data_IF_236556606125
#
_entry.id   IF_236556606125
#
_cell.length_a   1.000
_cell.length_b   1.000
_cell.length_c   1.000
_cell.angle_alpha   90.00
_cell.angle_beta   90.00
_cell.angle_gamma   90.00
#
_symmetry.space_group_name_H-M   'P 1'
#
loop_
_entity.id
_entity.type
_entity.pdbx_description
1 polymer ?
#
# COMPACT_ATOMS: atom_id res chain seq x y z
N UNK A 1 16.32 9.38 -34.67
CA UNK A 1 16.86 8.98 -33.14
C UNK A 1 15.49 8.20 -32.83
N UNK A 2 16.10 7.08 -32.59
CA UNK A 2 15.29 5.44 -31.94
C UNK A 2 14.58 5.73 -30.25
N UNK A 3 13.43 5.59 -30.72
CA UNK A 3 12.47 5.64 -30.20
C UNK A 3 13.00 4.10 -28.36
N UNK A 4 12.83 4.92 -27.41
CA UNK A 4 13.00 4.01 -26.52
C UNK A 4 12.00 2.93 -26.26
N UNK A 5 12.77 1.14 -26.48
CA UNK A 5 11.34 0.59 -26.41
C UNK A 5 10.46 -0.03 -25.65
N UNK A 6 10.77 0.92 -24.50
CA UNK A 6 9.80 1.04 -23.07
C UNK A 6 10.17 2.01 -22.24
N UNK A 7 9.07 2.89 -22.24
CA UNK A 7 9.02 4.34 -21.46
C UNK A 7 7.98 4.37 -20.37
N UNK A 8 8.52 4.45 -19.25
CA UNK A 8 7.70 4.72 -17.87
C UNK A 8 7.64 6.02 -17.31
N UNK A 9 6.50 7.25 -17.43
CA UNK A 9 6.40 8.56 -16.49
C UNK A 9 5.12 7.98 -15.63
N UNK A 10 5.93 8.01 -14.37
CA UNK A 10 4.97 8.02 -13.30
C UNK A 10 4.19 9.04 -12.97
N UNK A 11 3.91 10.28 -13.96
CA UNK A 11 3.17 11.05 -13.56
C UNK A 11 2.61 11.84 -12.49
N UNK A 12 3.61 11.82 -11.92
CA UNK A 12 4.05 12.52 -9.88
C UNK A 12 3.36 11.13 -9.15
N UNK A 13 3.29 9.72 -9.38
CA UNK A 13 2.51 8.91 -8.46
C UNK A 13 3.93 8.26 -7.85
N UNK A 14 3.57 7.96 -6.77
CA UNK A 14 4.46 6.68 -5.91
C UNK A 14 4.50 5.86 -6.52
N UNK A 15 5.38 5.10 -6.58
CA UNK A 15 5.64 3.69 -7.26
C UNK A 15 6.45 2.55 -6.06
N UNK A 16 6.66 1.33 -5.60
CA UNK A 16 8.00 0.78 -5.34
C UNK A 16 8.67 1.05 -5.90
N UNK A 17 9.75 0.87 -5.40
CA UNK A 17 11.40 0.64 -5.56
C UNK A 17 11.87 -0.43 -6.34
N UNK A 18 10.96 -1.58 -5.65
CA UNK A 18 10.93 -2.82 -6.03
C UNK A 18 10.39 -3.25 -7.30
N UNK A 19 9.13 -2.84 -8.13
CA UNK A 19 8.38 -2.49 -9.19
C UNK A 19 9.24 -2.12 -10.58
N UNK A 20 9.84 -1.18 -9.72
CA UNK A 20 10.95 -0.80 -10.90
C UNK A 20 12.08 -2.01 -11.48
N UNK A 21 12.74 -2.05 -10.02
CA UNK A 21 13.95 -2.65 -10.23
C UNK A 21 13.43 -3.94 -10.85
N UNK A 22 12.80 -4.49 -10.46
CA UNK A 22 12.52 -5.89 -11.40
C UNK A 22 12.13 -5.66 -13.68
N UNK A 23 11.92 -4.69 -13.57
CA UNK A 23 12.11 -4.43 -15.22
C UNK A 23 13.45 -4.17 -15.47
N UNK A 24 14.80 -3.90 -14.70
CA UNK A 24 16.11 -3.54 -14.58
C UNK A 24 17.00 -4.53 -14.54
N UNK A 25 17.78 -5.12 -15.31
CA UNK A 25 18.93 -6.36 -15.09
C UNK A 25 19.92 -5.78 -13.75
N UNK A 26 19.60 -5.09 -12.67
CA UNK A 26 20.33 -4.51 -11.34
C UNK A 26 20.12 -5.52 -10.26
N UNK A 27 20.97 -6.06 -9.68
CA UNK A 27 21.00 -6.36 -7.94
C UNK A 27 21.68 -5.42 -6.93
N UNK A 28 20.49 -4.82 -6.43
CA UNK A 28 21.32 -3.95 -5.22
C UNK A 28 20.02 -4.54 -4.09
N UNK A 29 21.87 -4.72 -3.50
CA UNK A 29 22.04 -5.84 -1.84
C UNK A 29 21.44 -4.45 -1.06
N UNK A 30 21.51 -3.55 -0.79
CA UNK A 30 20.88 -1.76 0.11
C UNK A 30 20.61 -0.91 -0.42
N UNK A 31 18.89 -1.26 -0.73
CA UNK A 31 18.14 -0.28 -1.22
C UNK A 31 18.01 1.15 -0.78
N UNK A 32 17.69 0.75 0.38
CA UNK A 32 18.21 2.29 1.16
C UNK A 32 19.28 3.23 1.00
N UNK A 33 20.64 2.17 1.17
CA UNK A 33 21.74 3.08 1.29
C UNK A 33 21.81 3.83 -0.53
N UNK A 34 21.32 2.75 -1.66
CA UNK A 34 21.27 3.58 -2.81
C UNK A 34 20.17 4.31 -2.68
N UNK A 35 18.90 4.79 -2.42
CA UNK A 35 18.31 5.89 -2.71
C UNK A 35 18.81 6.70 -2.29
N UNK A 36 19.61 6.87 -0.79
CA UNK A 36 19.86 7.89 -0.11
C UNK A 36 21.33 8.57 -0.32
N UNK A 37 22.07 7.60 -1.23
CA UNK A 37 23.10 8.20 -2.18
C UNK A 37 23.25 7.97 -3.40
N UNK A 38 22.44 7.73 -4.30
CA UNK A 38 22.35 7.55 -5.64
C UNK A 38 20.33 8.23 -6.47
N UNK A 39 20.43 9.10 -7.50
CA UNK A 39 19.15 9.26 -7.99
C UNK A 39 19.39 9.00 -9.20
N UNK A 40 20.07 8.31 -9.31
CA UNK A 40 19.94 7.85 -11.36
C UNK A 40 20.49 6.25 -11.13
N UNK A 41 20.20 5.14 -11.85
CA UNK A 41 20.35 3.88 -12.54
C UNK A 41 20.58 4.21 -13.91
N UNK A 42 21.97 3.57 -14.12
CA UNK A 42 22.04 3.66 -15.59
C UNK A 42 23.35 1.83 -16.15
N UNK A 43 22.34 1.14 -17.00
CA UNK A 43 22.66 -0.53 -17.10
C UNK A 43 22.61 -0.65 -18.29
N UNK A 44 23.26 -1.35 -18.78
CA UNK A 44 23.27 -1.68 -20.31
C UNK A 44 23.56 -3.41 -20.51
N UNK A 45 22.98 -4.13 -21.26
CA UNK A 45 22.84 -5.10 -21.35
C UNK A 45 23.65 -5.17 -22.64
N UNK A 46 23.05 -6.84 -23.42
CA UNK A 46 23.62 -7.03 -24.50
C UNK A 46 22.62 -6.81 -25.75
N UNK A 47 21.53 -6.23 -25.20
CA UNK A 47 20.27 -5.69 -26.03
C UNK A 47 20.13 -4.32 -25.71
N UNK A 48 19.92 -3.98 -24.47
CA UNK A 48 19.20 -2.73 -23.93
C UNK A 48 19.95 -1.77 -23.44
N UNK A 49 19.81 -0.18 -23.39
CA UNK A 49 19.94 0.33 -22.29
C UNK A 49 19.24 0.96 -21.28
N UNK A 50 18.93 1.18 -20.08
CA UNK A 50 18.04 1.00 -19.05
C UNK A 50 18.78 2.41 -18.06
N UNK A 51 17.90 3.03 -18.43
CA UNK A 51 18.03 4.38 -17.91
C UNK A 51 17.07 5.04 -16.65
N UNK A 52 16.93 5.00 -15.22
CA UNK A 52 16.25 5.27 -14.40
C UNK A 52 16.82 6.83 -13.44
N UNK A 53 15.90 8.04 -13.47
CA UNK A 53 15.77 8.88 -12.94
C UNK A 53 14.95 8.79 -11.44
N UNK A 54 15.27 8.68 -10.06
CA UNK A 54 14.53 9.53 -9.55
C UNK A 54 14.69 10.82 -8.95
N UNK A 55 13.24 11.14 -8.97
CA UNK A 55 12.73 12.51 -8.53
C UNK A 55 12.79 12.56 -6.87
N UNK A 56 11.95 11.81 -6.49
CA UNK A 56 12.39 11.96 -4.77
C UNK A 56 12.07 10.40 -4.24
N UNK A 57 12.37 9.80 -3.17
CA UNK A 57 12.31 8.58 -2.78
C UNK A 57 11.56 8.60 -1.05
N UNK A 58 11.40 7.76 -0.41
CA UNK A 58 10.79 7.70 0.66
C UNK A 58 11.01 6.44 1.43
N UNK A 59 11.92 6.30 2.59
CA UNK A 59 12.20 5.72 3.16
C UNK A 59 11.37 4.75 4.18
N UNK A 60 11.10 3.05 4.56
CA UNK A 60 10.33 2.83 5.77
C UNK A 60 10.47 3.48 6.93
N UNK A 61 9.41 3.82 7.50
CA UNK A 61 9.21 4.80 8.83
C UNK A 61 9.17 6.78 8.15
N UNK A 62 8.84 6.72 6.71
CA UNK A 62 8.42 7.79 6.40
C UNK A 62 7.35 8.28 6.58
N UNK A 63 6.44 9.04 6.64
CA UNK A 63 5.22 9.31 6.26
C UNK A 63 5.09 8.71 4.91
N UNK A 64 3.99 7.89 4.89
CA UNK A 64 3.25 7.40 3.69
C UNK A 64 2.61 8.60 2.38
N UNK A 65 3.25 8.56 1.25
CA UNK A 65 2.42 9.41 0.73
C UNK A 65 0.65 9.28 0.27
N UNK A 66 0.17 9.99 0.58
CA UNK A 66 -0.95 9.92 0.50
C UNK A 66 -2.09 9.10 -0.77
N UNK A 67 -1.69 9.41 -1.83
CA UNK A 67 -2.23 8.83 -3.01
C UNK A 67 -1.61 7.30 -3.41
N UNK A 68 -0.79 6.49 -2.34
CA UNK A 68 -0.14 5.71 -2.43
C UNK A 68 -1.37 4.61 -1.70
N UNK A 69 -1.41 5.63 -0.31
CA UNK A 69 -2.03 4.40 0.84
C UNK A 69 -3.51 4.80 1.10
N UNK A 70 -4.29 5.73 -0.03
CA UNK A 70 -6.07 6.06 0.19
C UNK A 70 -6.92 5.11 0.26
N UNK A 71 -6.27 4.18 -0.78
CA UNK A 71 -7.53 3.02 -0.63
C UNK A 71 -7.39 1.94 0.41
N UNK A 72 -5.77 2.04 1.03
CA UNK A 72 -5.67 0.97 2.29
C UNK A 72 -6.76 2.09 3.54
N UNK A 73 -6.58 2.61 3.36
CA UNK A 73 -7.23 4.02 4.97
C UNK A 73 -8.47 3.90 4.35
N UNK A 74 -8.94 3.93 3.74
CA UNK A 74 -10.60 4.01 3.10
C UNK A 74 -10.88 2.32 3.38
N UNK A 75 -10.40 1.09 3.23
CA UNK A 75 -10.36 -0.20 3.30
C UNK A 75 -10.89 -0.44 4.75
N UNK A 76 -9.25 0.38 5.93
CA UNK A 76 -9.46 0.27 7.13
C UNK A 76 -10.63 1.17 7.64
N UNK A 77 -11.66 2.43 7.34
CA UNK A 77 -12.40 2.48 8.14
C UNK A 77 -13.58 1.93 7.64
N UNK A 78 -13.80 1.15 6.36
CA UNK A 78 -14.79 0.57 6.08
C UNK A 78 -14.73 -0.55 6.92
N UNK A 79 -13.34 -1.27 6.99
CA UNK A 79 -13.65 -2.33 7.72
C UNK A 79 -13.91 -2.66 9.74
N UNK A 80 -13.49 -0.75 10.36
CA UNK A 80 -14.00 -0.54 11.78
C UNK A 80 -15.34 -0.08 11.40
N UNK A 81 -16.04 0.65 10.67
CA UNK A 81 -17.27 0.54 10.67
C UNK A 81 -17.81 -0.71 10.41
N UNK A 82 -17.75 -1.55 9.79
CA UNK A 82 -18.38 -3.23 9.58
C UNK A 82 -18.19 -4.07 10.79
N UNK A 83 -17.48 -3.59 11.92
CA UNK A 83 -16.68 -4.76 13.02
C UNK A 83 -17.87 -3.82 13.75
N UNK A 84 -17.86 -2.16 14.00
CA UNK A 84 -18.74 -1.68 15.40
C UNK A 84 -20.75 -1.53 14.68
N UNK A 85 -20.50 -2.09 13.20
CA UNK A 85 -22.27 -1.79 13.20
C UNK A 85 -22.32 -3.27 13.73
N UNK A 86 -21.94 -4.02 13.46
CA UNK A 86 -22.04 -5.38 13.83
C UNK A 86 -22.25 -5.71 15.79
N UNK A 87 -21.00 -5.17 16.42
CA UNK A 87 -21.19 -4.89 17.84
C UNK A 87 -22.50 -4.24 18.09
N UNK A 88 -23.36 -3.12 17.28
CA UNK A 88 -24.18 -2.16 18.06
C UNK A 88 -25.24 -3.07 17.30
N UNK A 89 -26.07 -3.89 16.39
CA UNK A 89 -26.46 -4.76 15.98
C UNK A 89 -27.19 -5.97 17.29
N UNK A 90 -25.87 -6.46 17.57
CA UNK A 90 -25.65 -7.19 18.93
C UNK A 90 -26.45 -7.43 19.97
N UNK A 91 -25.74 -5.94 20.87
CA UNK A 91 -26.25 -5.22 21.46
C UNK A 91 -27.66 -4.82 21.42
N UNK A 92 -27.99 -4.07 20.41
CA UNK A 92 -29.70 -3.72 20.10
C UNK A 92 -30.28 -4.96 20.39
N UNK A 93 -30.33 -6.07 19.85
CA UNK A 93 -30.74 -7.42 19.91
C UNK A 93 -30.86 -8.02 20.93
N UNK A 94 -29.67 -8.00 22.15
CA UNK A 94 -29.72 -8.24 23.43
C UNK A 94 -30.66 -7.38 24.14
N UNK A 95 -30.55 -6.13 24.19
CA UNK A 95 -31.56 -5.56 25.06
C UNK A 95 -32.79 -5.32 24.60
N UNK A 96 -33.04 -5.24 23.12
CA UNK A 96 -34.74 -5.90 22.83
C UNK A 96 -35.16 -7.16 23.89
N UNK A 97 -34.33 -8.23 23.52
CA UNK A 97 -35.10 -9.07 24.02
C UNK A 97 -35.30 -9.19 25.82
N UNK A 98 -34.30 -8.77 26.42
CA UNK A 98 -34.62 -8.03 27.40
C UNK A 98 -35.64 -7.12 28.07
N UNK A 99 -35.70 -6.01 27.11
CA UNK A 99 -36.85 -5.39 27.57
C UNK A 99 -38.19 -6.38 27.17
N UNK A 100 -38.40 -6.86 25.82
CA UNK A 100 -39.46 -7.48 25.88
C UNK A 100 -39.63 -8.75 27.03
N UNK A 101 -38.56 -9.34 27.73
CA UNK A 101 -38.98 -10.51 28.63
C UNK A 101 -38.98 -11.34 28.32
N UNK A 102 -38.46 -11.91 26.98
CA UNK A 102 -38.45 -12.85 26.13
C UNK A 102 -37.44 -14.13 26.45
N UNK A 103 -36.74 -14.34 27.74
CA UNK A 103 -35.78 -15.05 27.72
C UNK A 103 -36.42 -16.37 28.97
N UNK A 104 -35.78 -17.80 28.71
CA UNK A 104 -36.02 -18.86 29.63
C UNK A 104 -34.78 -18.92 30.70
N UNK A 105 -35.09 -18.19 31.52
CA UNK A 105 -33.77 -18.47 32.09
C UNK A 105 -33.60 -19.91 33.01
N UNK A 106 -32.86 -20.80 32.28
CA UNK A 106 -32.62 -22.09 32.38
C UNK A 106 -31.15 -21.74 33.85
N UNK A 107 -31.88 -22.15 35.55
CA UNK A 107 -30.97 -22.26 36.30
C UNK A 107 -30.64 -23.69 36.76
N UNK A 108 -29.90 -23.98 36.24
CA UNK A 108 -29.23 -25.71 37.16
C UNK A 108 -29.18 -25.48 38.61
#
# INVERSE_FOLDING_TARGET
MQYAEKYDYFNDNWVKFNEVLSEIPIAIDNKENYLKYRNSIEVTDSLYQYLLYIKEYKLVGDISPINLIEEDIKNIILSKRKVNFSKELMNNIYDDAQNKGAFDIYVE
#
